data_IF_227178339573
#
_entry.id   IF_227178339573
#
_cell.length_a   1.000
_cell.length_b   1.000
_cell.length_c   1.000
_cell.angle_alpha   90.00
_cell.angle_beta   90.00
_cell.angle_gamma   90.00
#
_symmetry.space_group_name_H-M   'P 1'
#
loop_
_entity.id
_entity.type
_entity.pdbx_description
1 polymer ?
#
# COMPACT_ATOMS: atom_id res chain seq x y z
N UNK A 1 2.48 -23.16 3.58
CA UNK A 1 3.25 -22.22 4.39
C UNK A 1 3.29 -20.81 4.11
N UNK A 2 2.36 -20.36 2.84
CA UNK A 2 1.73 -18.66 2.73
C UNK A 2 0.80 -18.07 3.44
N UNK A 3 0.03 -19.08 3.21
CA UNK A 3 -1.40 -19.24 4.19
C UNK A 3 -1.19 -18.22 6.00
N UNK A 4 -0.41 -18.78 6.18
CA UNK A 4 -0.11 -18.35 7.79
C UNK A 4 0.53 -16.84 7.48
N UNK A 5 0.67 -16.13 6.96
CA UNK A 5 0.85 -14.65 6.95
C UNK A 5 -0.11 -14.04 6.95
N UNK A 6 -1.42 -14.20 5.98
CA UNK A 6 -2.59 -13.68 5.63
C UNK A 6 -3.01 -13.77 6.97
N UNK A 7 -3.30 -14.32 7.78
CA UNK A 7 -4.26 -14.63 9.33
C UNK A 7 -4.01 -13.06 10.26
N UNK A 8 -2.54 -12.98 10.46
CA UNK A 8 -1.86 -12.57 11.61
C UNK A 8 -2.25 -11.01 11.41
N UNK A 9 -3.38 -10.69 10.32
CA UNK A 9 -2.93 -8.79 9.82
C UNK A 9 -4.56 -8.79 9.17
N UNK A 10 -6.07 -8.80 10.04
CA UNK A 10 -6.88 -8.51 9.20
C UNK A 10 -7.06 -7.21 8.36
N UNK A 11 -7.07 -6.97 7.24
CA UNK A 11 -7.39 -5.99 6.72
C UNK A 11 -8.61 -5.18 6.19
N UNK A 12 -8.25 -3.81 6.31
CA UNK A 12 -9.64 -3.48 6.44
C UNK A 12 -10.65 -3.62 5.21
N UNK A 13 -11.92 -3.58 5.31
CA UNK A 13 -13.04 -3.78 4.63
C UNK A 13 -13.70 -2.85 3.85
N UNK A 14 -13.90 -2.90 2.28
CA UNK A 14 -14.47 -1.56 1.76
C UNK A 14 -15.68 -2.32 1.26
N UNK A 15 -17.16 -1.84 1.36
CA UNK A 15 -18.19 -2.31 0.87
C UNK A 15 -18.74 -1.26 -0.40
N UNK A 16 -18.56 -1.38 -1.24
CA UNK A 16 -19.70 -0.86 -2.74
C UNK A 16 -21.00 -1.41 -2.68
N UNK A 17 -22.07 -0.60 -2.87
CA UNK A 17 -23.00 -0.91 -2.67
C UNK A 17 -23.74 0.13 -4.26
N UNK A 18 -24.04 -0.68 -4.99
CA UNK A 18 -24.97 0.24 -6.45
C UNK A 18 -25.37 -0.97 -7.31
N UNK A 19 -25.87 -0.38 -8.39
CA UNK A 19 -26.80 -0.59 -9.69
C UNK A 19 -25.92 -1.60 -10.55
N UNK A 20 -26.55 -3.01 -11.16
CA UNK A 20 -25.46 -3.17 -12.26
C UNK A 20 -25.99 -2.72 -13.54
N UNK A 21 -25.22 -2.49 -14.24
CA UNK A 21 -25.73 -1.48 -15.52
C UNK A 21 -25.21 -2.81 -17.03
N UNK A 22 -25.26 -3.28 -17.42
CA UNK A 22 -24.78 -3.64 -19.11
C UNK A 22 -23.98 -2.16 -19.56
N UNK A 23 -22.94 -2.94 -20.10
CA UNK A 23 -22.16 -1.80 -20.92
C UNK A 23 -22.62 -2.14 -22.23
N UNK A 24 -22.47 -1.03 -22.96
CA UNK A 24 -23.09 -0.58 -23.98
C UNK A 24 -22.09 -1.81 -25.20
N UNK A 25 -22.51 -1.89 -26.44
CA UNK A 25 -21.52 -2.57 -27.43
C UNK A 25 -20.26 -1.51 -27.81
N UNK A 26 -20.15 -0.25 -27.76
CA UNK A 26 -19.04 0.86 -27.81
C UNK A 26 -18.44 1.06 -26.83
N UNK A 27 -19.05 0.72 -26.04
CA UNK A 27 -17.83 0.54 -24.74
C UNK A 27 -16.82 -0.16 -23.97
N UNK A 28 -17.78 -2.01 -25.12
CA UNK A 28 -17.38 -3.31 -24.45
C UNK A 28 -16.13 -2.97 -25.52
N UNK A 29 -15.65 -2.91 -26.24
CA UNK A 29 -14.63 -2.82 -27.05
C UNK A 29 -13.32 -2.55 -26.55
N UNK A 30 -13.26 -0.97 -25.60
CA UNK A 30 -12.68 -0.43 -24.91
C UNK A 30 -12.15 -1.11 -24.31
N UNK A 31 -13.10 -1.42 -23.13
CA UNK A 31 -13.02 -2.36 -21.78
C UNK A 31 -12.28 -3.44 -21.33
N UNK A 32 -12.87 -4.47 -22.85
CA UNK A 32 -12.08 -5.54 -22.79
C UNK A 32 -10.57 -5.52 -23.29
N UNK A 33 -10.35 -4.31 -23.51
CA UNK A 33 -8.63 -3.97 -24.15
C UNK A 33 -7.79 -3.68 -22.80
N UNK A 34 -8.31 -3.09 -21.85
CA UNK A 34 -7.73 -2.38 -20.88
C UNK A 34 -7.65 -3.73 -19.40
N UNK A 35 -8.87 -4.67 -19.67
CA UNK A 35 -8.89 -6.29 -19.09
C UNK A 35 -7.75 -6.70 -19.36
N UNK A 36 -7.81 -7.08 -21.05
CA UNK A 36 -6.58 -7.61 -21.84
C UNK A 36 -4.94 -7.31 -21.51
N UNK A 37 -4.85 -6.21 -20.99
CA UNK A 37 -3.46 -5.58 -20.84
C UNK A 37 -2.94 -5.73 -19.36
N UNK A 38 -4.11 -5.64 -18.42
CA UNK A 38 -3.76 -6.30 -16.81
C UNK A 38 -3.65 -7.70 -16.61
N UNK A 39 -3.90 -8.81 -17.64
CA UNK A 39 -3.77 -10.19 -17.17
C UNK A 39 -2.62 -10.88 -17.70
N UNK A 40 -1.35 -10.26 -17.61
CA UNK A 40 0.00 -10.73 -18.35
C UNK A 40 0.38 -11.34 -16.84
N UNK A 41 -0.54 -11.73 -16.02
CA UNK A 41 -0.16 -12.63 -14.67
C UNK A 41 -0.73 -13.78 -14.78
N UNK A 42 -0.61 -15.34 -15.02
CA UNK A 42 -0.92 -16.16 -14.84
C UNK A 42 -2.39 -17.13 -13.15
N UNK A 43 -3.40 -16.14 -13.63
CA UNK A 43 -4.21 -16.49 -12.46
C UNK A 43 -5.47 -16.26 -13.08
N UNK A 44 -5.99 -16.27 -14.08
CA UNK A 44 -7.45 -16.43 -14.40
C UNK A 44 -7.74 -17.67 -15.61
N UNK A 45 -6.81 -18.21 -15.23
CA UNK A 45 -7.69 -19.99 -16.15
C UNK A 45 -8.15 -21.05 -15.30
N UNK A 46 -9.14 -20.40 -14.30
CA UNK A 46 -10.26 -20.84 -13.60
C UNK A 46 -11.58 -20.76 -13.25
N UNK A 47 -11.72 -19.69 -14.74
CA UNK A 47 -13.14 -19.91 -14.71
C UNK A 47 -13.79 -21.05 -15.87
N UNK A 48 -13.29 -21.69 -16.19
CA UNK A 48 -14.13 -22.59 -17.05
C UNK A 48 -14.24 -23.71 -15.79
N UNK A 49 -16.14 -23.88 -15.57
CA UNK A 49 -16.31 -24.97 -15.12
C UNK A 49 -16.57 -25.97 -16.05
N UNK A 50 -15.67 -27.08 -16.51
CA UNK A 50 -16.66 -28.72 -16.91
C UNK A 50 -16.77 -28.40 -18.51
N UNK A 51 -15.70 -28.40 -19.46
CA UNK A 51 -15.77 -29.20 -20.62
C UNK A 51 -13.91 -29.02 -21.26
N UNK A 52 -13.62 -30.64 -20.90
CA UNK A 52 -12.10 -30.84 -21.54
C UNK A 52 -12.54 -30.94 -22.58
N UNK A 53 -12.37 -30.06 -24.15
CA UNK A 53 -11.97 -30.17 -25.31
C UNK A 53 -10.74 -29.91 -25.75
N UNK A 54 -9.64 -29.68 -25.87
CA UNK A 54 -8.66 -30.11 -27.06
C UNK A 54 -8.16 -28.34 -27.80
N UNK A 55 -6.89 -28.15 -27.32
CA UNK A 55 -6.07 -26.95 -28.15
C UNK A 55 -6.27 -27.90 -29.56
N UNK A 56 -6.68 -26.50 -30.45
CA UNK A 56 -6.27 -26.57 -32.11
C UNK A 56 -6.91 -25.92 -32.74
N UNK A 57 -7.16 -24.93 -32.69
CA UNK A 57 -7.40 -23.81 -34.01
C UNK A 57 -6.95 -22.51 -34.46
N UNK A 58 -6.68 -22.40 -35.35
CA UNK A 58 -5.94 -20.90 -36.26
C UNK A 58 -7.56 -20.13 -36.44
N UNK A 59 -7.92 -19.19 -35.80
CA UNK A 59 -9.36 -19.02 -35.64
C UNK A 59 -9.30 -17.87 -34.55
N UNK A 60 -9.65 -16.18 -35.10
CA UNK A 60 -9.75 -15.23 -34.79
C UNK A 60 -11.38 -15.89 -34.27
N UNK A 61 -11.49 -15.60 -32.65
CA UNK A 61 -12.56 -15.61 -31.92
C UNK A 61 -12.06 -14.96 -30.37
N UNK A 62 -12.25 -13.65 -30.81
CA UNK A 62 -12.74 -12.90 -29.58
C UNK A 62 -13.58 -13.59 -28.81
N UNK A 63 -13.28 -13.66 -27.94
CA UNK A 63 -13.58 -14.77 -26.31
C UNK A 63 -15.29 -14.01 -25.72
N UNK A 64 -16.20 -14.28 -26.58
CA UNK A 64 -17.51 -13.35 -26.57
C UNK A 64 -18.46 -13.90 -25.62
N UNK A 65 -17.68 -15.09 -24.82
CA UNK A 65 -19.04 -15.51 -23.99
C UNK A 65 -18.68 -14.92 -22.75
N UNK A 66 -18.71 -13.55 -22.44
CA UNK A 66 -18.65 -13.08 -20.90
C UNK A 66 -19.50 -12.26 -21.06
N UNK A 67 -20.18 -11.54 -20.06
CA UNK A 67 -21.32 -9.93 -20.69
C UNK A 67 -20.86 -9.45 -19.62
N UNK A 68 -20.26 -7.81 -19.92
CA UNK A 68 -19.38 -6.75 -18.81
C UNK A 68 -20.81 -6.08 -18.80
N UNK A 69 -20.88 -5.69 -17.25
CA UNK A 69 -21.75 -4.73 -16.21
C UNK A 69 -20.43 -3.83 -15.87
N UNK A 70 -21.12 -2.78 -15.51
CA UNK A 70 -20.62 -1.76 -15.21
C UNK A 70 -21.46 -1.19 -13.88
N UNK A 71 -20.88 -1.36 -12.71
CA UNK A 71 -21.48 -0.99 -11.17
C UNK A 71 -21.76 0.20 -11.25
N UNK A 72 -22.60 1.01 -10.93
CA UNK A 72 -22.82 2.40 -10.79
C UNK A 72 -23.32 2.45 -9.29
N UNK A 73 -22.42 2.90 -8.67
CA UNK A 73 -22.44 2.97 -7.34
C UNK A 73 -23.06 4.35 -6.67
N UNK A 74 -23.92 3.45 -6.04
CA UNK A 74 -24.59 4.33 -4.51
C UNK A 74 -24.26 4.30 -3.49
N UNK A 75 -23.37 3.73 -3.05
CA UNK A 75 -22.78 3.81 -1.47
C UNK A 75 -21.62 3.18 -1.23
N UNK A 76 -20.31 3.89 -0.99
CA UNK A 76 -19.32 2.96 -0.37
C UNK A 76 -18.99 3.26 1.28
N UNK A 77 -18.80 2.30 1.86
CA UNK A 77 -18.40 2.24 3.32
C UNK A 77 -17.23 1.58 3.69
N UNK A 78 -16.32 2.14 4.38
CA UNK A 78 -15.07 1.50 4.40
C UNK A 78 -15.46 0.77 6.15
N UNK A 79 -14.65 -0.47 6.42
CA UNK A 79 -14.91 -0.84 7.52
C UNK A 79 -13.37 -1.15 7.95
N UNK A 80 -13.27 -0.35 9.17
CA UNK A 80 -11.51 -1.32 9.77
C UNK A 80 -12.03 -2.30 10.64
N UNK A 81 -11.22 -2.96 10.62
CA UNK A 81 -10.95 -3.89 11.99
C UNK A 81 -11.33 -3.46 13.29
N UNK A 82 -11.13 -2.24 13.45
CA UNK A 82 -10.46 -1.72 15.08
C UNK A 82 -11.87 -1.12 14.78
N UNK A 83 -13.35 -1.19 14.50
CA UNK A 83 -14.45 -0.80 15.22
C UNK A 83 -14.97 0.51 14.48
N UNK A 84 -14.20 1.39 13.45
CA UNK A 84 -14.32 2.28 12.72
C UNK A 84 -14.93 1.85 11.25
N UNK A 85 -16.04 2.57 11.55
CA UNK A 85 -17.02 2.60 9.90
C UNK A 85 -17.01 3.91 9.53
N UNK A 86 -17.26 4.07 7.89
CA UNK A 86 -16.95 5.98 7.57
C UNK A 86 -17.55 5.39 6.12
N UNK A 87 -18.80 6.35 5.88
CA UNK A 87 -19.55 6.63 4.38
C UNK A 87 -18.60 7.56 4.11
N UNK A 88 -18.32 7.15 2.68
CA UNK A 88 -17.76 8.09 1.81
C UNK A 88 -18.59 8.54 1.21
N UNK A 89 -18.54 10.10 0.69
CA UNK A 89 -18.72 10.88 -0.39
C UNK A 89 -18.54 10.31 -1.57
N UNK A 90 -19.71 9.90 -2.66
CA UNK A 90 -19.90 9.47 -3.84
C UNK A 90 -19.20 10.72 -4.87
N UNK A 91 -19.07 12.28 -4.47
CA UNK A 91 -18.52 12.92 -5.32
C UNK A 91 -16.64 12.91 -4.71
N UNK A 92 -16.52 12.39 -3.29
CA UNK A 92 -15.19 12.61 -3.00
C UNK A 92 -14.40 11.40 -3.95
N UNK A 93 -15.28 10.39 -3.98
CA UNK A 93 -14.79 9.36 -4.45
C UNK A 93 -14.22 9.99 -5.84
N UNK A 94 -15.24 10.70 -6.69
CA UNK A 94 -15.63 10.54 -8.08
C UNK A 94 -14.04 11.46 -8.34
N UNK A 95 -13.51 12.61 -7.74
CA UNK A 95 -12.94 13.91 -7.61
C UNK A 95 -11.62 13.26 -7.13
N UNK A 96 -11.16 11.95 -6.44
CA UNK A 96 -10.33 11.53 -5.76
C UNK A 96 -9.39 10.45 -7.32
N UNK A 97 -7.93 10.73 -7.00
CA UNK A 97 -7.26 9.85 -7.86
C UNK A 97 -6.18 9.18 -7.20
N UNK A 98 -6.56 7.86 -8.11
CA UNK A 98 -5.42 7.24 -6.91
C UNK A 98 -4.32 7.57 -6.75
N UNK A 99 -3.35 6.80 -5.83
CA UNK A 99 -2.11 6.90 -5.28
C UNK A 99 -0.99 6.47 -6.74
N UNK A 100 -0.15 7.09 -7.07
CA UNK A 100 0.76 6.80 -8.27
C UNK A 100 1.77 5.49 -7.88
N UNK A 101 1.75 5.05 -6.16
CA UNK A 101 2.59 4.47 -5.70
C UNK A 101 1.55 2.76 -5.96
N UNK A 102 0.63 3.05 -6.46
CA UNK A 102 -0.84 1.74 -6.23
C UNK A 102 -0.37 0.71 -7.19
N UNK A 103 0.66 0.76 -8.12
CA UNK A 103 1.00 -0.44 -8.84
C UNK A 103 1.95 -1.15 -8.10
N UNK A 104 3.39 -0.07 -7.34
CA UNK A 104 4.34 -0.25 -6.67
C UNK A 104 4.30 -0.73 -5.27
N UNK A 105 3.19 -0.56 -4.59
CA UNK A 105 2.67 -0.67 -3.05
C UNK A 105 3.64 -1.93 -2.68
N UNK A 106 3.27 -3.03 -3.21
CA UNK A 106 3.13 -4.45 -2.96
C UNK A 106 4.75 -4.31 -2.93
N UNK A 107 6.05 -4.46 -4.55
CA UNK A 107 7.04 -4.85 -4.36
C UNK A 107 7.94 -3.43 -3.85
N UNK A 108 7.50 -2.61 -3.11
CA UNK A 108 8.14 -2.28 -2.25
C UNK A 108 8.06 -2.75 -0.69
N UNK A 109 6.89 -2.89 -0.19
CA UNK A 109 6.72 -3.81 1.16
C UNK A 109 7.94 -5.33 0.99
N UNK A 110 7.17 -5.97 -0.59
CA UNK A 110 8.04 -7.08 -0.38
C UNK A 110 9.51 -6.47 0.00
N UNK A 111 10.57 -5.99 -0.88
CA UNK A 111 11.68 -5.80 -0.78
C UNK A 111 12.23 -5.11 0.93
N UNK A 112 11.13 -4.23 1.86
CA UNK A 112 11.35 -4.15 2.93
C UNK A 112 10.92 -5.04 3.98
N UNK A 113 10.37 -6.31 3.71
CA UNK A 113 10.12 -7.69 4.26
C UNK A 113 11.19 -8.59 4.08
N UNK A 114 11.61 -8.87 2.52
CA UNK A 114 12.98 -9.54 2.32
C UNK A 114 14.50 -9.34 3.26
N UNK A 115 14.51 -8.09 3.13
CA UNK A 115 15.44 -7.26 4.10
C UNK A 115 15.66 -7.91 5.54
N UNK A 116 14.60 -8.51 6.09
CA UNK A 116 14.02 -9.11 7.42
C UNK A 116 14.55 -8.37 8.09
N UNK A 117 15.32 -9.03 9.94
CA UNK A 117 15.23 -8.51 11.07
C UNK A 117 15.75 -6.90 10.82
N UNK A 118 16.46 -6.58 10.24
CA UNK A 118 16.98 -5.35 10.13
C UNK A 118 16.28 -4.30 10.16
N UNK A 119 15.35 -4.49 9.43
CA UNK A 119 13.65 -4.09 9.00
C UNK A 119 12.84 -3.87 10.63
N UNK A 120 12.83 -4.91 11.07
CA UNK A 120 11.96 -4.75 12.13
C UNK A 120 12.67 -4.40 13.44
N UNK A 121 13.55 -4.54 13.32
CA UNK A 121 14.58 -3.71 14.69
C UNK A 121 14.48 -1.74 14.62
N UNK A 122 14.86 -1.89 13.20
CA UNK A 122 14.50 -0.37 12.78
C UNK A 122 13.17 0.38 12.96
N UNK A 123 12.21 -0.14 12.66
CA UNK A 123 10.39 -0.12 12.85
C UNK A 123 10.18 0.07 14.22
N UNK A 124 10.86 -1.07 15.12
CA UNK A 124 10.62 -0.87 16.55
C UNK A 124 11.56 0.39 17.07
N UNK A 125 12.49 0.45 16.24
CA UNK A 125 13.19 1.67 16.95
C UNK A 125 12.49 3.71 16.60
N UNK A 126 11.77 3.48 14.92
CA UNK A 126 11.12 4.48 14.82
C UNK A 126 9.59 4.52 15.59
N UNK A 127 9.64 3.28 16.31
CA UNK A 127 7.94 3.41 17.12
C UNK A 127 8.27 3.64 18.29
N UNK A 128 9.54 3.90 19.02
CA UNK A 128 10.26 3.82 20.32
C UNK A 128 9.97 5.65 20.24
N UNK A 129 10.57 6.08 18.97
CA UNK A 129 10.57 7.75 19.05
C UNK A 129 9.41 8.00 19.00
N UNK A 130 8.37 7.73 18.23
CA UNK A 130 6.93 8.00 18.33
C UNK A 130 6.50 8.12 19.80
N UNK A 131 6.91 7.96 20.85
CA UNK A 131 6.79 7.37 22.56
C UNK A 131 6.25 5.99 22.42
N UNK A 132 6.19 4.67 21.41
CA UNK A 132 5.47 3.87 21.80
C UNK A 132 6.13 2.62 21.82
N UNK A 133 6.03 1.40 23.17
CA UNK A 133 7.18 0.64 23.19
C UNK A 133 5.75 -0.93 22.57
N UNK A 134 6.74 -1.18 21.47
CA UNK A 134 6.31 -2.13 20.76
C UNK A 134 6.92 -3.52 20.50
N UNK A 135 6.49 -4.74 20.83
CA UNK A 135 7.08 -5.83 20.84
C UNK A 135 6.97 -6.58 19.29
N UNK A 136 6.28 -5.89 18.19
CA UNK A 136 6.44 -6.19 17.07
C UNK A 136 6.17 -5.00 16.29
N UNK A 137 6.99 -4.78 15.05
CA UNK A 137 6.66 -4.04 14.15
C UNK A 137 6.90 -4.28 12.49
N UNK A 138 6.27 -4.53 12.17
CA UNK A 138 5.89 -4.77 10.24
C UNK A 138 5.22 -3.27 9.46
N UNK A 139 6.21 -2.98 8.62
CA UNK A 139 5.41 -2.28 7.34
C UNK A 139 4.51 -2.76 6.30
N UNK A 140 3.23 -2.10 6.53
CA UNK A 140 1.75 -2.81 5.76
C UNK A 140 1.42 -1.79 4.49
N UNK A 141 1.98 -0.74 4.54
CA UNK A 141 1.68 0.32 3.23
C UNK A 141 2.27 1.32 3.13
N UNK A 142 2.35 1.93 1.87
CA UNK A 142 3.02 2.91 1.58
C UNK A 142 2.40 3.86 0.32
N UNK A 143 2.38 4.72 0.54
CA UNK A 143 1.66 5.94 -0.60
C UNK A 143 2.44 7.01 -0.77
N UNK A 144 2.31 7.89 -1.23
CA UNK A 144 3.33 9.05 -2.00
C UNK A 144 3.17 10.02 -0.60
N UNK A 145 2.30 9.84 0.19
CA UNK A 145 2.90 11.22 1.87
C UNK A 145 3.13 10.12 3.05
N UNK A 146 3.43 8.99 2.91
CA UNK A 146 4.34 8.56 4.03
C UNK A 146 3.94 6.56 3.75
N UNK A 147 4.04 6.12 4.86
CA UNK A 147 4.12 4.90 5.42
C UNK A 147 3.13 4.30 6.89
N UNK A 148 2.31 3.03 6.41
CA UNK A 148 2.19 2.65 7.56
C UNK A 148 2.60 1.40 8.24
N UNK A 149 2.61 1.46 9.28
CA UNK A 149 3.71 0.50 10.04
C UNK A 149 2.86 -0.14 11.16
N UNK A 150 2.14 -1.73 11.00
CA UNK A 150 1.49 -2.24 12.28
C UNK A 150 2.21 -2.48 13.22
N UNK A 151 2.03 -2.47 14.63
CA UNK A 151 2.32 -2.65 15.72
C UNK A 151 1.61 -3.78 16.47
N UNK A 152 1.96 -4.64 17.38
CA UNK A 152 2.15 -5.42 18.38
C UNK A 152 2.41 -4.92 19.86
N UNK A 153 1.03 -4.47 21.11
CA UNK A 153 1.70 -4.55 21.93
C UNK A 153 0.82 -5.15 22.84
N UNK A 154 1.51 -6.32 23.30
CA UNK A 154 0.72 -7.43 23.93
C UNK A 154 -0.39 -8.22 23.41
N UNK A 155 -1.70 -7.57 23.45
CA UNK A 155 -2.75 -8.75 23.13
C UNK A 155 -3.32 -7.80 21.90
N UNK A 156 -2.67 -6.24 21.87
CA UNK A 156 -3.29 -5.36 20.60
C UNK A 156 -2.51 -5.48 19.58
N UNK A 157 -3.21 -5.20 18.46
CA UNK A 157 -2.46 -4.69 17.19
C UNK A 157 -3.36 -3.30 16.84
N UNK A 158 -1.81 -2.34 16.33
CA UNK A 158 -2.62 -1.18 15.99
C UNK A 158 -1.77 -1.04 14.84
N UNK A 159 -2.46 -0.08 14.25
CA UNK A 159 -1.47 0.63 12.62
C UNK A 159 -1.28 2.22 12.99
N UNK A 160 -0.14 2.16 12.93
CA UNK A 160 0.22 3.70 12.90
C UNK A 160 0.89 4.75 11.54
N UNK A 161 0.12 5.90 11.11
CA UNK A 161 1.36 6.28 10.44
C UNK A 161 2.61 7.15 10.60
N UNK A 162 3.26 6.62 9.52
CA UNK A 162 4.59 7.49 9.78
C UNK A 162 4.59 8.63 8.51
N UNK A 163 4.58 10.01 8.34
CA UNK A 163 4.36 10.73 7.23
C UNK A 163 6.05 11.24 6.44
N UNK A 164 5.72 10.95 5.45
CA UNK A 164 7.22 11.79 4.87
C UNK A 164 7.21 13.07 5.24
N UNK A 165 8.30 13.53 4.98
CA UNK A 165 8.71 15.51 4.95
C UNK A 165 7.96 15.70 4.21
N UNK A 166 7.70 14.79 2.70
CA UNK A 166 8.19 15.67 1.37
C UNK A 166 6.79 14.73 0.67
N UNK A 167 6.18 15.12 -0.01
CA UNK A 167 5.22 14.17 -1.22
C UNK A 167 6.37 13.54 -2.04
N UNK A 168 6.38 12.38 -1.85
CA UNK A 168 7.32 11.13 -2.96
C UNK A 168 6.71 11.64 -4.34
N UNK A 169 7.81 11.56 -5.48
CA UNK A 169 7.51 12.42 -6.83
C UNK A 169 7.40 10.81 -7.59
N UNK A 170 8.28 9.72 -6.85
CA UNK A 170 8.73 8.29 -7.93
C UNK A 170 8.96 7.18 -6.52
N UNK A 171 8.86 6.20 -7.07
CA UNK A 171 8.84 4.79 -6.55
C UNK A 171 10.19 4.88 -5.59
N UNK A 172 11.50 5.37 -6.20
CA UNK A 172 12.61 5.90 -5.97
C UNK A 172 12.70 6.57 -4.70
N UNK A 173 12.07 7.59 -4.66
CA UNK A 173 12.19 8.96 -4.22
C UNK A 173 11.17 8.03 -2.66
N UNK A 174 10.07 7.85 -2.79
CA UNK A 174 9.28 6.73 -1.46
C UNK A 174 10.74 6.12 -0.66
N UNK A 175 10.62 4.98 -1.75
CA UNK A 175 11.81 3.95 -1.02
C UNK A 175 12.73 4.66 0.07
N UNK A 176 13.54 5.59 -0.82
CA UNK A 176 15.07 6.50 0.02
C UNK A 176 14.05 7.38 1.49
N UNK A 177 13.04 7.66 0.86
CA UNK A 177 12.30 8.30 2.31
C UNK A 177 12.22 7.47 3.24
N UNK A 178 11.64 6.05 3.06
CA UNK A 178 11.39 5.04 3.76
C UNK A 178 12.99 4.93 4.39
N UNK A 179 13.59 4.41 3.79
CA UNK A 179 15.33 3.85 4.40
C UNK A 179 15.70 5.01 5.46
N UNK A 180 15.56 6.71 5.22
CA UNK A 180 15.57 8.08 5.40
C UNK A 180 15.11 7.89 6.93
N UNK A 181 13.64 7.32 7.00
CA UNK A 181 13.65 7.05 8.19
C UNK A 181 13.84 5.82 8.86
N UNK A 182 14.01 5.28 8.88
CA UNK A 182 14.31 3.55 9.14
C UNK A 182 15.64 3.81 9.70
N UNK A 183 16.18 4.44 8.95
CA UNK A 183 17.93 4.29 9.14
C UNK A 183 18.51 5.76 9.08
N UNK A 184 17.85 6.61 9.99
CA UNK A 184 18.57 7.89 10.04
C UNK A 184 20.14 8.09 10.01
N UNK A 185 20.54 8.77 9.08
CA UNK A 185 22.38 9.29 8.93
C UNK A 185 22.36 9.71 10.59
N UNK A 186 23.83 8.90 11.03
CA UNK A 186 24.04 9.71 12.84
C UNK A 186 24.46 10.97 12.20
N UNK A 187 24.01 12.04 12.66
CA UNK A 187 23.83 13.80 12.68
C UNK A 187 25.57 13.50 13.60
N UNK A 188 26.72 13.79 12.81
CA UNK A 188 27.91 14.23 13.56
C UNK A 188 27.57 15.34 14.29
N UNK A 189 27.20 15.09 15.53
CA UNK A 189 27.42 16.98 16.27
C UNK A 189 28.49 17.13 16.02
N UNK A 190 28.36 18.41 15.64
CA UNK A 190 29.91 19.52 15.22
C UNK A 190 29.82 19.87 16.45
N UNK A 191 30.94 19.49 17.44
CA UNK A 191 31.10 20.06 19.19
C UNK A 191 31.43 21.10 18.36
N UNK A 192 30.32 22.32 18.66
CA UNK A 192 30.95 23.50 18.92
C UNK A 192 31.99 23.95 20.10
N UNK A 193 32.94 23.80 20.18
CA UNK A 193 34.38 24.41 20.81
C UNK A 193 33.97 25.92 20.88
N UNK A 194 33.30 25.69 22.87
CA UNK A 194 33.35 26.54 23.13
C UNK A 194 35.08 27.22 23.32
N UNK A 195 35.13 28.07 22.94
CA UNK A 195 36.47 29.27 23.17
C UNK A 195 36.09 29.99 24.16
N UNK A 196 36.40 29.31 25.57
CA UNK A 196 36.23 30.34 26.59
C UNK A 196 37.29 31.23 26.29
N UNK A 197 36.53 32.44 26.77
CA UNK A 197 37.84 33.68 26.68
C UNK A 197 38.71 33.51 27.78
N UNK A 198 39.95 33.83 27.29
CA UNK A 198 40.87 34.58 28.24
C UNK A 198 41.21 36.47 27.87
N UNK A 199 40.71 37.16 28.91
CA UNK A 199 40.82 38.89 28.86
C UNK A 199 42.01 38.95 29.82
N UNK A 200 43.16 39.07 29.46
CA UNK A 200 44.61 39.70 30.41
C UNK A 200 43.38 41.33 30.69
N UNK A 201 44.03 41.64 32.00
CA UNK A 201 44.06 42.64 32.67
C UNK A 201 45.29 43.37 32.81
N UNK A 202 45.39 44.75 32.00
CA UNK A 202 46.54 45.44 31.77
C UNK A 202 46.09 46.63 32.26
N UNK A 203 46.51 47.41 33.21
CA UNK A 203 46.42 48.77 33.90
C UNK A 203 46.94 49.54 33.02
#
# INVERSE_FOLDING_TARGET
MEYDREMDHPSNGVSILGCLRPTFADEESYIRRLFRHVDGDEYLSDWSDGEILSLDSKGDRSNNGSTLYRLEILRIELFSVYGFQSAISLQDFQDAEPDFLVHSTSAIVERFIERGIRCDVALKALCKKKGLLVEGAGLIGVDSLGMDVRVSIGREVQTHRFPFKVRATSEVAAEKQIQQLLFPRSRRKKLKSHATSFRDPAF
#
